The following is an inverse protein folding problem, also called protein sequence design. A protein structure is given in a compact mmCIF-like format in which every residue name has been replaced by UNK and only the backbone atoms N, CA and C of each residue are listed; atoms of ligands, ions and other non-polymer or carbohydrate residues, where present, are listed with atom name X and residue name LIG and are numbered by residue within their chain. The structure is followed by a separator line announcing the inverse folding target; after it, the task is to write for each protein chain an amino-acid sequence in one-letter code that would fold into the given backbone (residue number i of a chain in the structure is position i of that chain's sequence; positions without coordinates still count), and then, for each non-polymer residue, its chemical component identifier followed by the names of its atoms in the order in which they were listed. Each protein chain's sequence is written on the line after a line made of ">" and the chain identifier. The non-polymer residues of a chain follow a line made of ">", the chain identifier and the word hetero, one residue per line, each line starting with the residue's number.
data_IF_042189445535
#
_entry.id   IF_042189445535
#
_cell.length_a   1.000
_cell.length_b   1.000
_cell.length_c   1.000
_cell.angle_alpha   90.00
_cell.angle_beta   90.00
_cell.angle_gamma   90.00
#
_symmetry.space_group_name_H-M   'P 1'
#
loop_
_entity.id
_entity.type
_entity.pdbx_description
1 polymer ?
#
# COMPACT_ATOMS: atom_id res chain seq x y z
N UNK A 1 5.73 -15.16 9.84
CA UNK A 1 5.99 -14.25 8.79
C UNK A 1 5.01 -14.93 7.23
N UNK A 2 4.54 -16.24 7.35
CA UNK A 2 3.75 -16.51 5.65
C UNK A 2 2.76 -15.61 6.42
N UNK A 3 1.70 -15.67 7.26
CA UNK A 3 0.62 -15.06 7.32
C UNK A 3 0.08 -13.38 6.74
N UNK A 4 0.90 -12.56 7.02
CA UNK A 4 0.99 -11.59 6.53
C UNK A 4 0.68 -11.39 5.11
N UNK A 5 1.60 -12.09 4.06
CA UNK A 5 1.74 -12.21 3.11
C UNK A 5 0.25 -12.46 2.08
N UNK A 6 -0.64 -12.73 2.09
CA UNK A 6 -1.99 -13.42 2.29
C UNK A 6 -2.92 -12.61 2.25
N UNK A 7 -2.85 -11.22 3.59
CA UNK A 7 -3.49 -10.51 3.80
C UNK A 7 -2.89 -8.95 3.12
N UNK A 8 -2.03 -9.27 1.38
CA UNK A 8 -1.59 -8.14 0.80
C UNK A 8 -2.39 -8.54 -0.14
N UNK A 9 -2.64 -7.25 -1.03
CA UNK A 9 -3.33 -7.26 -2.24
C UNK A 9 -2.85 -7.99 -2.95
N UNK A 10 -1.52 -7.92 -3.15
CA UNK A 10 -0.61 -8.89 -4.11
C UNK A 10 -0.70 -10.64 -4.17
N UNK A 11 -0.98 -10.79 -2.58
CA UNK A 11 -0.70 -11.92 -1.89
C UNK A 11 -2.56 -12.31 -2.05
N UNK A 12 -3.81 -11.55 -2.72
CA UNK A 12 -4.87 -12.39 -2.80
C UNK A 12 -5.37 -12.57 -3.62
N UNK A 13 -4.49 -11.30 -4.89
CA UNK A 13 -4.50 -11.39 -6.22
C UNK A 13 -4.05 -13.08 -6.87
N UNK A 14 -2.83 -12.77 -6.25
CA UNK A 14 -1.79 -14.40 -6.53
C UNK A 14 -2.47 -15.70 -5.74
N UNK A 15 -3.23 -15.77 -4.85
CA UNK A 15 -3.83 -16.62 -4.23
C UNK A 15 -5.20 -17.05 -5.37
N UNK A 16 -6.02 -15.99 -5.71
CA UNK A 16 -7.00 -15.98 -6.45
C UNK A 16 -6.61 -16.59 -8.29
N UNK A 17 -5.42 -15.85 -8.23
CA UNK A 17 -4.56 -16.72 -10.07
C UNK A 17 -4.10 -17.88 -9.49
N UNK A 18 -3.55 -18.33 -8.77
CA UNK A 18 -3.06 -19.84 -8.42
C UNK A 18 -4.06 -20.85 -8.27
N UNK A 19 -5.09 -20.36 -8.01
CA UNK A 19 -5.94 -20.98 -7.46
C UNK A 19 -6.97 -20.98 -9.21
N UNK A 20 -7.25 -20.49 -9.62
CA UNK A 20 -7.70 -20.58 -11.09
C UNK A 20 -6.82 -21.51 -12.19
N UNK A 21 -5.06 -20.77 -11.72
CA UNK A 21 -4.63 -22.20 -12.97
C UNK A 21 -4.54 -23.45 -12.36
N UNK A 22 -4.53 -23.63 -10.89
CA UNK A 22 -4.48 -25.09 -10.00
C UNK A 22 -6.02 -25.64 -10.69
N UNK A 23 -7.51 -25.07 -10.75
CA UNK A 23 -8.79 -25.42 -11.32
C UNK A 23 -8.71 -26.05 -12.62
N UNK A 24 -7.67 -25.02 -13.59
CA UNK A 24 -7.87 -24.99 -15.62
C UNK A 24 -6.81 -26.53 -14.88
N UNK A 25 -5.37 -26.23 -14.34
CA UNK A 25 -4.86 -27.83 -14.73
C UNK A 25 -5.35 -28.96 -14.37
N UNK A 26 -6.24 -28.79 -13.23
CA UNK A 26 -6.98 -30.01 -13.17
C UNK A 26 -8.26 -30.11 -14.01
N UNK A 27 -8.61 -29.34 -14.80
CA UNK A 27 -9.94 -29.90 -15.33
C UNK A 27 -9.08 -30.30 -16.78
N UNK A 28 -7.88 -29.97 -17.44
CA UNK A 28 -7.10 -30.70 -18.18
C UNK A 28 -6.81 -31.80 -18.55
N UNK A 29 -5.82 -31.88 -16.66
CA UNK A 29 -5.59 -33.01 -16.84
C UNK A 29 -6.53 -34.28 -17.11
N UNK A 30 -7.80 -34.40 -15.94
CA UNK A 30 -8.95 -34.95 -16.20
C UNK A 30 -9.47 -34.93 -17.64
N UNK A 31 -9.28 -33.94 -18.33
CA UNK A 31 -9.73 -34.40 -19.55
C UNK A 31 -8.49 -35.07 -20.84
N UNK A 32 -7.32 -34.87 -20.33
CA UNK A 32 -6.73 -35.72 -20.83
C UNK A 32 -6.46 -37.28 -20.72
N UNK A 33 -6.94 -37.92 -19.26
CA UNK A 33 -7.20 -38.58 -18.37
C UNK A 33 -8.32 -39.78 -19.59
N UNK A 34 -9.26 -39.26 -19.57
CA UNK A 34 -10.32 -39.04 -19.92
C UNK A 34 -10.12 -39.97 -21.20
N UNK A 35 -9.07 -38.93 -22.21
CA UNK A 35 -9.35 -38.94 -23.25
C UNK A 35 -8.16 -40.38 -23.98
N UNK A 36 -6.99 -40.53 -23.07
CA UNK A 36 -6.31 -41.44 -22.62
C UNK A 36 -6.98 -42.60 -22.53
N UNK A 37 -8.00 -42.99 -21.64
CA UNK A 37 -8.21 -44.29 -21.31
C UNK A 37 -8.98 -44.73 -22.54
N UNK A 38 -9.73 -43.47 -23.45
CA UNK A 38 -10.76 -43.69 -24.78
C UNK A 38 -9.75 -44.51 -25.30
N UNK A 39 -8.30 -43.63 -25.84
CA UNK A 39 -7.73 -44.24 -26.99
C UNK A 39 -7.08 -45.67 -26.25
N UNK A 40 -6.87 -46.18 -25.17
CA UNK A 40 -6.16 -47.32 -25.30
C UNK A 40 -7.69 -48.16 -25.48
N UNK A 41 -8.59 -48.23 -24.72
CA UNK A 41 -9.97 -48.64 -25.71
C UNK A 41 -9.93 -49.08 -27.12
N UNK A 42 -9.88 -48.24 -27.67
CA UNK A 42 -9.81 -48.04 -29.51
C UNK A 42 -8.86 -48.78 -29.58
N UNK A 43 -7.54 -49.03 -29.15
CA UNK A 43 -6.64 -49.49 -29.41
C UNK A 43 -6.76 -51.04 -28.99
N UNK A 44 -6.63 -51.40 -28.23
CA UNK A 44 -7.28 -53.18 -27.67
C UNK A 44 -8.72 -53.60 -28.47
N UNK A 45 -9.39 -52.77 -29.03
CA UNK A 45 -10.23 -53.10 -29.94
C UNK A 45 -9.42 -53.53 -31.23
N UNK A 46 -8.90 -52.68 -31.96
CA UNK A 46 -8.04 -52.72 -33.10
C UNK A 46 -7.06 -54.03 -33.19
N UNK A 47 -6.38 -53.98 -31.88
CA UNK A 47 -5.33 -55.44 -32.30
C UNK A 47 -6.38 -56.82 -31.69
N UNK A 48 -7.34 -56.62 -31.19
CA UNK A 48 -8.16 -57.73 -31.06
C UNK A 48 -8.55 -58.53 -32.56
N UNK A 49 -8.95 -57.40 -32.92
CA UNK A 49 -9.34 -58.23 -33.85
C UNK A 49 -7.98 -58.40 -34.94
N UNK A 50 -7.71 -57.92 -35.05
CA UNK A 50 -6.19 -58.38 -35.51
C UNK A 50 -5.38 -59.83 -35.57
N UNK A 51 -5.60 -59.77 -34.06
CA UNK A 51 -5.26 -61.29 -33.09
C UNK A 51 -6.84 -62.20 -33.92
N UNK A 52 -7.75 -61.82 -33.44
CA UNK A 52 -8.71 -62.38 -34.19
C UNK A 52 -8.76 -63.00 -35.82
N UNK A 53 -8.85 -62.29 -36.49
CA UNK A 53 -8.25 -62.55 -37.37
C UNK A 53 -7.04 -63.29 -38.15
N UNK A 54 -6.19 -63.20 -37.45
CA UNK A 54 -5.01 -63.99 -37.64
C UNK A 54 -5.27 -65.32 -37.23
N UNK A 55 -5.72 -65.46 -36.21
CA UNK A 55 -6.26 -66.90 -35.42
C UNK A 55 -7.25 -67.60 -36.65
N UNK A 56 -8.21 -67.14 -37.27
CA UNK A 56 -9.24 -67.79 -38.06
C UNK A 56 -8.28 -68.03 -39.26
N UNK A 57 -7.25 -67.21 -39.82
CA UNK A 57 -6.72 -67.52 -40.72
C UNK A 57 -5.84 -68.74 -41.20
N UNK A 58 -4.98 -68.70 -39.55
CA UNK A 58 -4.33 -69.78 -38.94
C UNK A 58 -5.15 -71.09 -39.32
N UNK A 59 -6.75 -71.25 -38.82
CA UNK A 59 -7.60 -72.46 -38.68
C UNK A 59 -8.08 -72.51 -39.64
N UNK A 60 -8.24 -71.88 -40.58
CA UNK A 60 -8.54 -72.41 -42.37
C UNK A 60 -6.88 -72.60 -42.73
N UNK A 61 -5.77 -71.75 -43.05
CA UNK A 61 -4.29 -73.04 -43.39
C UNK A 61 -4.30 -74.47 -42.69
N UNK A 62 -4.89 -74.48 -41.88
CA UNK A 62 -4.52 -75.83 -41.30
C UNK A 62 -5.64 -76.58 -41.89
N UNK A 63 -6.54 -76.69 -42.07
CA UNK A 63 -8.30 -76.99 -43.31
C UNK A 63 -7.26 -77.26 -44.11
N UNK A 64 -6.15 -76.68 -45.06
CA UNK A 64 -5.95 -76.60 -46.61
C UNK A 64 -4.63 -77.72 -46.38
N UNK A 65 -3.78 -77.50 -45.35
CA UNK A 65 -3.07 -78.20 -45.25
C UNK A 65 -3.00 -79.75 -45.06
N UNK A 66 -3.94 -79.99 -43.84
CA UNK A 66 -4.32 -81.39 -43.11
C UNK A 66 -5.35 -81.76 -43.31
N UNK A 67 -6.70 -81.54 -43.58
CA UNK A 67 -7.49 -81.56 -44.04
C UNK A 67 -8.63 -81.37 -42.83
N UNK A 68 -10.22 -82.01 -43.00
CA UNK A 68 -11.16 -82.08 -41.93
C UNK A 68 -10.43 -82.48 -40.35
N UNK A 69 -9.46 -83.50 -40.81
CA UNK A 69 -9.37 -84.36 -39.73
C UNK A 69 -7.86 -83.53 -38.24
N UNK A 70 -6.95 -82.79 -39.88
CA UNK A 70 -6.56 -82.03 -38.87
C UNK A 70 -6.74 -80.78 -38.65
N UNK A 71 -8.07 -80.19 -39.00
CA UNK A 71 -8.42 -79.09 -38.14
C UNK A 71 -8.93 -79.79 -36.89
N UNK A 72 -9.89 -80.69 -37.18
CA UNK A 72 -10.21 -81.12 -35.45
C UNK A 72 -9.67 -81.48 -34.86
N UNK A 73 -8.48 -82.07 -34.88
CA UNK A 73 -7.24 -82.28 -34.22
C UNK A 73 -6.72 -81.26 -33.43
N UNK A 74 -6.48 -79.99 -34.44
CA UNK A 74 -5.90 -78.87 -33.74
C UNK A 74 -6.97 -77.75 -32.77
N UNK A 75 -8.43 -78.22 -33.38
CA UNK A 75 -9.28 -77.69 -32.72
C UNK A 75 -9.50 -78.24 -30.93
N UNK A 76 -9.34 -79.53 -30.91
CA UNK A 76 -9.69 -80.06 -29.60
C UNK A 76 -8.16 -80.39 -28.77
N UNK A 77 -7.28 -79.54 -29.55
CA UNK A 77 -5.71 -79.70 -28.94
C UNK A 77 -5.99 -77.71 -28.40
N UNK A 78 -6.45 -77.23 -28.83
CA UNK A 78 -6.25 -75.49 -28.64
C UNK A 78 -6.71 -75.32 -27.10
N UNK A 79 -5.82 -75.00 -25.76
CA UNK A 79 -6.15 -75.24 -25.06
C UNK A 79 -7.22 -74.08 -24.67
N UNK A 80 -8.40 -74.10 -24.03
CA UNK A 80 -9.76 -73.61 -23.59
C UNK A 80 -8.95 -71.51 -23.37
N UNK A 81 -7.80 -72.01 -22.61
CA UNK A 81 -6.61 -70.82 -22.17
C UNK A 81 -6.37 -69.79 -23.45
N UNK A 82 -6.52 -69.55 -24.76
CA UNK A 82 -6.14 -69.01 -25.59
C UNK A 82 -6.88 -68.42 -26.06
N UNK A 83 -6.60 -67.06 -26.02
CA UNK A 83 -7.75 -66.19 -26.53
C UNK A 83 -6.93 -64.67 -27.32
N UNK A 84 -7.45 -65.29 -28.83
CA UNK A 84 -9.02 -65.60 -28.70
C UNK A 84 -8.65 -67.16 -29.26
N UNK A 85 -9.94 -67.62 -29.04
CA UNK A 85 -10.62 -69.27 -29.14
C UNK A 85 -11.45 -69.45 -30.72
N UNK A 86 -11.29 -70.44 -31.60
CA UNK A 86 -11.72 -69.92 -32.40
C UNK A 86 -12.50 -71.64 -32.95
N UNK A 87 -13.53 -71.21 -33.37
CA UNK A 87 -15.07 -72.05 -33.00
C UNK A 87 -15.00 -72.39 -34.85
N UNK A 88 -15.50 -73.32 -34.95
CA UNK A 88 -16.12 -73.76 -36.58
C UNK A 88 -17.13 -74.46 -36.54
N UNK A 89 -18.19 -73.79 -37.19
CA UNK A 89 -19.56 -73.93 -37.16
C UNK A 89 -19.95 -75.15 -38.60
N UNK A 90 -20.83 -75.93 -38.82
CA UNK A 90 -21.09 -76.45 -39.76
C UNK A 90 -22.54 -76.14 -40.34
N UNK A 91 -23.06 -76.14 -41.77
CA UNK A 91 -24.27 -76.16 -42.08
C UNK A 91 -25.08 -75.76 -40.94
N UNK A 92 -25.35 -76.50 -39.90
CA UNK A 92 -26.18 -76.66 -39.32
C UNK A 92 -26.30 -76.16 -37.84
N UNK A 93 -25.23 -75.37 -37.85
CA UNK A 93 -24.73 -74.82 -36.31
C UNK A 93 -24.14 -75.75 -35.58
N UNK A 94 -23.38 -76.87 -35.75
CA UNK A 94 -22.69 -77.98 -34.48
C UNK A 94 -21.56 -77.33 -34.97
N UNK A 95 -20.25 -77.47 -33.77
CA UNK A 95 -19.57 -77.11 -33.58
C UNK A 95 -18.49 -78.55 -34.66
N UNK A 96 -17.88 -78.25 -35.70
CA UNK A 96 -17.32 -79.49 -36.06
C UNK A 96 -16.22 -80.33 -34.80
N UNK A 97 -15.72 -80.00 -33.83
CA UNK A 97 -14.99 -80.46 -33.25
C UNK A 97 -15.51 -81.09 -32.06
N UNK A 98 -16.82 -80.95 -31.79
CA UNK A 98 -17.40 -80.78 -30.63
C UNK A 98 -17.64 -80.69 -29.38
N UNK A 99 -16.91 -79.09 -29.85
CA UNK A 99 -16.89 -78.47 -28.45
C UNK A 99 -17.77 -77.85 -28.08
N UNK A 100 -18.43 -77.69 -26.50
CA UNK A 100 -20.03 -76.86 -26.30
C UNK A 100 -19.31 -75.46 -26.84
N UNK A 101 -20.33 -74.97 -27.18
CA UNK A 101 -20.12 -73.18 -27.59
C UNK A 101 -20.40 -72.46 -26.45
N UNK A 102 -20.19 -71.93 -25.25
CA UNK A 102 -20.53 -70.45 -24.54
C UNK A 102 -21.14 -69.84 -25.25
N UNK A 103 -22.32 -69.96 -23.91
CA UNK A 103 -23.60 -68.74 -24.04
C UNK A 103 -22.94 -67.35 -25.05
N UNK A 104 -21.92 -67.10 -24.81
CA UNK A 104 -21.32 -65.61 -25.00
C UNK A 104 -20.97 -65.77 -26.56
N UNK A 105 -20.47 -67.01 -27.06
CA UNK A 105 -20.29 -66.89 -28.33
C UNK A 105 -21.28 -66.92 -29.20
N UNK A 106 -22.99 -67.33 -29.21
CA UNK A 106 -23.71 -67.18 -29.71
C UNK A 106 -24.45 -65.88 -29.82
N UNK A 107 -24.16 -65.07 -29.04
CA UNK A 107 -24.86 -63.62 -28.74
C UNK A 107 -23.47 -63.11 -29.33
N UNK A 108 -22.10 -63.16 -29.47
CA UNK A 108 -21.15 -62.18 -30.09
C UNK A 108 -21.52 -62.53 -31.83
N UNK A 109 -21.76 -63.96 -32.21
CA UNK A 109 -22.14 -64.50 -33.41
C UNK A 109 -23.39 -63.69 -34.40
N UNK A 110 -24.56 -63.53 -33.49
CA UNK A 110 -25.19 -62.93 -33.51
C UNK A 110 -25.66 -61.27 -33.47
N UNK A 111 -24.64 -60.49 -32.83
CA UNK A 111 -24.10 -59.45 -33.37
C UNK A 111 -23.21 -59.48 -34.18
N UNK A 112 -22.11 -59.70 -34.46
CA UNK A 112 -21.12 -59.58 -35.57
C UNK A 112 -22.50 -60.07 -36.82
N UNK A 113 -23.00 -61.16 -37.16
CA UNK A 113 -24.07 -61.21 -38.21
C UNK A 113 -25.18 -60.19 -38.45
N UNK A 114 -25.65 -59.08 -37.44
CA UNK A 114 -26.35 -57.62 -37.69
C UNK A 114 -25.48 -56.45 -38.59
N UNK A 115 -24.23 -56.65 -38.00
CA UNK A 115 -23.49 -55.87 -38.58
C UNK A 115 -23.45 -55.87 -39.80
N UNK A 116 -23.86 -54.47 -40.95
CA UNK A 116 -23.87 -54.47 -42.35
C UNK A 116 -22.14 -54.96 -42.74
N UNK A 117 -22.66 -55.81 -43.73
CA UNK A 117 -21.31 -56.57 -44.93
C UNK A 117 -21.00 -54.99 -45.58
N UNK A 118 -21.51 -54.03 -45.46
CA UNK A 118 -20.91 -52.79 -46.18
C UNK A 118 -19.40 -51.96 -45.93
N UNK A 119 -18.32 -52.75 -46.18
CA UNK A 119 -17.09 -52.26 -46.26
C UNK A 119 -16.18 -53.06 -46.77
N UNK A 120 -15.83 -53.73 -47.72
CA UNK A 120 -14.59 -54.66 -48.18
C UNK A 120 -13.36 -54.20 -48.39
N UNK A 121 -13.42 -52.55 -48.37
CA UNK A 121 -11.90 -52.04 -49.06
C UNK A 121 -11.43 -51.56 -48.02
N UNK A 122 -10.88 -51.55 -46.54
CA UNK A 122 -10.33 -51.73 -45.78
C UNK A 122 -9.36 -53.30 -44.41
N UNK A 123 -8.51 -53.20 -44.42
CA UNK A 123 -7.92 -54.47 -43.63
C UNK A 123 -8.40 -54.22 -42.41
N UNK A 124 -8.59 -53.15 -41.77
CA UNK A 124 -9.17 -52.62 -40.32
C UNK A 124 -11.05 -52.66 -40.11
N UNK A 125 -11.42 -53.15 -41.17
CA UNK A 125 -12.66 -53.51 -40.82
C UNK A 125 -13.19 -54.30 -40.85
N UNK A 126 -12.37 -56.08 -41.52
CA UNK A 126 -12.56 -57.68 -41.69
C UNK A 126 -13.20 -58.09 -40.49
N UNK A 127 -14.36 -58.44 -40.41
CA UNK A 127 -15.02 -59.21 -38.97
C UNK A 127 -13.98 -60.49 -39.25
N UNK A 128 -14.29 -60.88 -37.73
CA UNK A 128 -13.32 -62.15 -37.83
C UNK A 128 -14.23 -63.40 -37.82
N UNK A 129 -14.65 -63.81 -39.17
CA UNK A 129 -15.77 -64.49 -39.77
C UNK A 129 -14.94 -65.12 -41.40
N UNK A 130 -14.96 -66.16 -41.41
CA UNK A 130 -14.23 -66.53 -42.53
C UNK A 130 -15.48 -67.77 -42.95
N UNK A 131 -16.26 -67.84 -44.12
CA UNK A 131 -16.72 -68.98 -44.14
C UNK A 131 -16.03 -69.64 -45.84
N UNK A 132 -15.76 -70.81 -45.28
CA UNK A 132 -14.62 -72.02 -46.36
C UNK A 132 -15.57 -73.24 -46.51
N UNK A 133 -15.86 -73.52 -47.62
CA UNK A 133 -16.48 -75.14 -47.94
C UNK A 133 -15.62 -75.69 -47.00
N UNK A 134 -15.98 -77.19 -46.53
CA UNK A 134 -15.74 -78.37 -45.95
C UNK A 134 -16.37 -79.45 -47.02
N UNK A 135 -15.80 -80.29 -47.06
CA UNK A 135 -16.87 -81.69 -47.94
C UNK A 135 -18.13 -81.00 -49.19
N UNK A 136 -18.23 -80.13 -49.66
CA UNK A 136 -19.26 -79.43 -50.23
C UNK A 136 -20.16 -78.46 -49.39
N UNK A 137 -19.57 -78.35 -47.88
CA UNK A 137 -20.83 -77.93 -47.16
C UNK A 137 -19.65 -76.49 -46.81
N UNK A 138 -21.07 -75.07 -46.46
CA UNK A 138 -20.05 -74.36 -46.30
C UNK A 138 -19.97 -74.05 -44.58
N UNK A 139 -18.77 -74.06 -43.98
CA UNK A 139 -18.66 -73.99 -42.55
C UNK A 139 -18.54 -72.58 -42.26
N UNK A 140 -18.47 -71.59 -41.09
CA UNK A 140 -17.98 -70.61 -40.92
C UNK A 140 -17.58 -70.94 -39.33
N UNK A 141 -15.69 -70.08 -40.00
CA UNK A 141 -15.11 -69.63 -39.23
C UNK A 141 -15.16 -68.67 -38.04
N UNK A 142 -14.93 -68.27 -36.89
CA UNK A 142 -14.95 -67.57 -36.05
C UNK A 142 -13.91 -67.49 -34.99
N UNK A 143 -13.51 -65.93 -34.57
CA UNK A 143 -12.97 -66.15 -32.99
C UNK A 143 -13.71 -65.00 -31.97
N UNK A 144 -13.97 -66.14 -30.98
CA UNK A 144 -14.53 -65.83 -29.69
C UNK A 144 -13.91 -65.28 -28.77
N UNK A 145 -14.37 -64.05 -27.91
CA UNK A 145 -12.52 -63.39 -26.88
C UNK A 145 -13.63 -63.93 -25.58
N UNK A 146 -12.57 -64.98 -24.65
CA UNK A 146 -13.31 -65.27 -23.62
C UNK A 146 -12.66 -64.20 -22.17
N UNK A 147 -11.84 -64.02 -22.54
CA UNK A 147 -11.66 -63.07 -21.42
C UNK A 147 -12.60 -61.19 -21.52
N UNK A 148 -13.72 -60.80 -20.67
CA UNK A 148 -14.25 -60.43 -20.34
C UNK A 148 -13.52 -58.72 -20.36
N UNK A 149 -13.15 -57.62 -21.61
CA UNK A 149 -12.73 -56.63 -20.89
C UNK A 149 -14.20 -55.76 -20.29
N UNK A 150 -14.00 -54.84 -19.23
CA UNK A 150 -15.17 -54.49 -18.74
C UNK A 150 -15.81 -53.36 -19.96
N UNK A 151 -16.94 -54.07 -20.10
CA UNK A 151 -17.75 -53.43 -20.96
C UNK A 151 -18.01 -51.86 -21.05
N UNK A 152 -18.13 -51.30 -21.99
CA UNK A 152 -18.63 -49.88 -21.86
C UNK A 152 -19.73 -49.47 -20.79
N UNK A 153 -19.79 -49.06 -19.89
CA UNK A 153 -20.71 -48.87 -18.80
C UNK A 153 -21.33 -47.49 -19.20
N UNK A 154 -20.58 -46.83 -20.35
CA UNK A 154 -21.01 -45.84 -20.72
C UNK A 154 -21.44 -45.58 -22.06
N UNK A 155 -22.55 -44.88 -22.44
CA UNK A 155 -23.23 -44.54 -23.79
C UNK A 155 -21.85 -43.70 -24.64
N UNK A 156 -21.61 -43.75 -25.81
CA UNK A 156 -20.85 -43.07 -26.44
C UNK A 156 -21.68 -41.49 -26.59
N UNK A 157 -22.57 -41.32 -26.36
CA UNK A 157 -23.55 -40.08 -25.99
C UNK A 157 -22.86 -39.27 -24.96
N UNK A 158 -22.59 -39.53 -23.56
CA UNK A 158 -22.16 -39.41 -22.62
C UNK A 158 -20.58 -39.03 -22.71
N UNK A 159 -20.17 -39.61 -23.48
CA UNK A 159 -18.53 -39.16 -23.36
C UNK A 159 -18.03 -37.84 -23.36
N UNK A 160 -18.88 -37.00 -24.08
CA UNK A 160 -18.73 -35.32 -24.22
C UNK A 160 -19.14 -34.59 -22.68
N UNK A 161 -20.11 -35.16 -22.30
CA UNK A 161 -20.59 -35.00 -20.67
C UNK A 161 -19.55 -34.32 -19.95
N UNK A 162 -18.60 -35.28 -19.07
CA UNK A 162 -17.73 -34.84 -18.49
C UNK A 162 -16.62 -33.77 -19.14
N UNK A 163 -16.30 -33.30 -20.33
CA UNK A 163 -15.16 -32.53 -20.60
C UNK A 163 -16.23 -31.62 -20.56
N UNK A 164 -17.58 -31.35 -21.35
CA UNK A 164 -18.28 -29.95 -21.19
C UNK A 164 -18.46 -29.35 -19.62
N UNK A 165 -18.81 -30.28 -18.50
CA UNK A 165 -19.25 -30.00 -17.41
C UNK A 165 -17.89 -29.88 -16.91
N UNK A 166 -16.63 -30.07 -16.93
CA UNK A 166 -15.47 -29.94 -16.34
C UNK A 166 -15.20 -28.60 -16.94
N UNK A 167 -14.87 -28.11 -17.91
CA UNK A 167 -15.18 -26.44 -18.94
C UNK A 167 -16.40 -25.56 -18.44
N UNK A 168 -17.55 -25.81 -17.94
CA UNK A 168 -18.68 -25.45 -17.31
C UNK A 168 -18.08 -24.78 -16.10
N UNK A 169 -17.72 -25.75 -15.04
CA UNK A 169 -17.32 -25.89 -13.84
C UNK A 169 -15.92 -24.59 -14.41
N UNK A 170 -15.24 -24.91 -14.58
CA UNK A 170 -13.54 -24.35 -14.74
C UNK A 170 -14.41 -22.69 -14.85
N UNK A 171 -14.29 -21.99 -16.13
CA UNK A 171 -15.53 -21.16 -16.12
C UNK A 171 -16.07 -20.34 -15.18
N UNK A 172 -17.06 -21.00 -14.50
CA UNK A 172 -17.89 -20.59 -13.49
C UNK A 172 -16.90 -19.90 -12.43
N UNK A 173 -16.04 -20.72 -11.63
CA UNK A 173 -15.25 -20.56 -11.01
C UNK A 173 -14.03 -19.09 -11.20
N UNK A 174 -13.47 -19.25 -12.64
CA UNK A 174 -12.92 -18.59 -12.97
C UNK A 174 -13.83 -17.10 -12.88
N UNK A 175 -14.91 -17.20 -13.37
CA UNK A 175 -16.20 -15.81 -12.96
C UNK A 175 -16.16 -15.75 -11.58
N UNK A 176 -16.53 -16.57 -10.87
CA UNK A 176 -16.84 -16.18 -9.73
C UNK A 176 -15.59 -15.47 -8.83
N UNK A 177 -14.42 -16.19 -8.91
CA UNK A 177 -13.22 -15.35 -7.97
C UNK A 177 -13.03 -13.97 -8.37
N UNK A 178 -12.95 -13.85 -9.89
CA UNK A 178 -12.72 -12.97 -10.33
C UNK A 178 -13.74 -11.86 -9.82
N UNK A 179 -14.92 -11.87 -10.39
CA UNK A 179 -16.16 -10.50 -9.33
C UNK A 179 -15.70 -10.88 -8.22
N UNK A 180 -15.54 -12.32 -7.43
CA UNK A 180 -15.55 -11.69 -6.03
C UNK A 180 -14.50 -10.43 -6.06
N UNK A 181 -12.84 -10.77 -6.19
CA UNK A 181 -11.58 -10.05 -6.42
C UNK A 181 -12.16 -8.66 -6.55
N UNK A 182 -13.00 -8.22 -8.11
CA UNK A 182 -13.37 -7.29 -8.28
C UNK A 182 -14.20 -6.16 -7.60
N UNK A 183 -14.98 -7.19 -6.91
CA UNK A 183 -16.07 -6.23 -5.67
C UNK A 183 -15.21 -5.90 -4.33
N UNK A 184 -14.48 -6.81 -4.01
CA UNK A 184 -13.42 -6.48 -3.20
C UNK A 184 -12.59 -5.66 -3.06
N UNK A 185 -11.95 -5.13 -4.21
CA UNK A 185 -10.98 -3.87 -4.38
C UNK A 185 -11.78 -2.52 -4.67
N UNK A 186 -12.65 -2.98 -5.88
CA UNK A 186 -13.54 -1.98 -6.07
C UNK A 186 -13.92 -0.88 -5.11
N UNK A 187 -14.63 -1.53 -4.37
CA UNK A 187 -15.08 -0.67 -2.85
C UNK A 187 -13.99 -0.24 -2.38
N UNK A 188 -13.23 -0.75 -1.47
CA UNK A 188 -11.99 0.00 -1.15
C UNK A 188 -11.31 1.33 -1.75
N UNK A 189 -11.62 0.79 -3.45
CA UNK A 189 -10.52 1.86 -4.03
C UNK A 189 -11.62 3.17 -4.37
N UNK A 190 -12.78 3.04 -4.38
CA UNK A 190 -14.25 3.86 -4.48
C UNK A 190 -14.23 4.85 -2.93
N UNK A 191 -14.51 4.20 -1.92
CA UNK A 191 -14.58 4.67 -0.57
C UNK A 191 -13.04 5.67 -0.43
N UNK A 192 -11.86 5.04 -1.01
CA UNK A 192 -10.37 5.96 -1.02
C UNK A 192 -10.27 7.25 -1.93
N UNK A 193 -11.05 7.17 -3.00
CA UNK A 193 -11.29 8.40 -4.04
C UNK A 193 -12.40 9.24 -3.56
N UNK A 194 -13.93 9.07 -3.40
CA UNK A 194 -14.35 9.76 -2.75
C UNK A 194 -13.95 10.50 -1.11
N UNK A 195 -13.44 9.75 -0.56
CA UNK A 195 -12.40 10.90 0.43
C UNK A 195 -11.54 11.56 -0.15
N UNK A 196 -10.59 11.54 -1.05
CA UNK A 196 -9.93 12.01 -1.50
C UNK A 196 -10.47 13.38 -2.50
N UNK A 197 -11.81 13.31 -3.25
CA UNK A 197 -12.72 14.03 -4.46
C UNK A 197 -13.16 15.02 -2.73
N UNK A 198 -13.32 14.98 -1.54
CA UNK A 198 -14.44 15.78 -0.63
C UNK A 198 -13.45 16.63 0.24
N UNK A 199 -12.03 15.98 0.33
CA UNK A 199 -11.28 16.83 0.83
C UNK A 199 -10.74 17.68 -0.03
N UNK A 200 -10.39 17.57 -1.78
CA UNK A 200 -9.76 18.23 -3.03
C UNK A 200 -11.69 19.40 -3.10
N UNK A 201 -12.46 19.27 -2.49
CA UNK A 201 -13.49 20.38 -2.84
C UNK A 201 -13.73 20.86 -1.31
N UNK A 202 -12.44 20.71 -0.45
CA UNK A 202 -12.77 21.59 0.60
C UNK A 202 -12.79 21.29 1.81
N UNK A 203 -13.83 20.28 1.70
CA UNK A 203 -13.78 19.49 2.86
C UNK A 203 -12.25 18.61 3.99
N UNK A 204 -11.72 19.38 4.36
CA UNK A 204 -10.08 19.37 4.67
C UNK A 204 -10.48 18.48 6.17
N UNK A 205 -11.63 18.45 7.04
CA UNK A 205 -11.90 17.25 8.26
C UNK A 205 -11.99 15.83 7.38
N UNK A 206 -12.49 15.85 6.39
CA UNK A 206 -12.55 14.56 5.86
C UNK A 206 -11.31 13.32 5.71
N UNK A 207 -11.70 12.28 6.50
CA UNK A 207 -10.72 11.27 6.46
C UNK A 207 -11.31 10.21 5.81
N UNK A 208 -10.45 8.98 5.93
CA UNK A 208 -10.80 7.33 5.44
C UNK A 208 -11.37 6.91 6.50
N UNK A 209 -12.60 5.90 6.18
CA UNK A 209 -12.84 5.28 7.33
C UNK A 209 -12.14 4.40 8.13
N UNK A 210 -11.91 4.21 9.42
CA UNK A 210 -10.98 3.62 10.26
C UNK A 210 -10.89 1.99 9.91
N UNK A 211 -12.16 1.43 9.53
CA UNK A 211 -12.38 0.24 8.82
C UNK A 211 -10.95 0.30 7.50
N UNK A 212 -10.92 1.16 6.60
CA UNK A 212 -9.96 1.20 5.66
C UNK A 212 -8.88 1.26 6.26
N UNK A 213 -7.98 1.91 6.67
CA UNK A 213 -7.23 2.11 7.57
C UNK A 213 -6.45 1.46 8.19
N UNK A 214 -7.13 0.21 8.68
CA UNK A 214 -6.75 -0.84 9.88
C UNK A 214 -6.32 -1.81 9.46
N UNK A 215 -6.21 -1.85 7.93
CA UNK A 215 -6.25 -3.15 7.39
C UNK A 215 -5.01 -3.00 7.05
N UNK A 216 -4.30 -4.78 6.77
CA UNK A 216 -2.76 -4.80 6.54
C UNK A 216 -2.95 -5.35 4.72
N UNK A 217 -3.66 -4.05 4.30
CA UNK A 217 -3.37 -4.10 2.35
C UNK A 217 -2.74 -2.87 1.91
N UNK A 218 -2.42 -3.23 0.58
CA UNK A 218 -2.04 -2.22 0.18
C UNK A 218 -2.66 -0.69 -0.11
N UNK A 219 -3.95 -0.78 -0.18
CA UNK A 219 -5.20 0.32 -0.23
C UNK A 219 -5.21 0.64 1.62
N UNK A 220 -4.71 0.02 2.04
CA UNK A 220 -5.03 0.47 3.93
C UNK A 220 -3.71 1.45 4.19
N UNK A 221 -2.46 1.09 3.62
CA UNK A 221 -1.52 1.87 3.70
C UNK A 221 -1.39 3.08 2.60
N UNK A 222 -2.11 3.18 2.02
CA UNK A 222 -2.76 4.51 0.85
C UNK A 222 -3.50 5.52 1.47
N UNK A 223 -4.87 4.74 2.33
CA UNK A 223 -5.44 5.48 3.55
C UNK A 223 -5.04 6.39 4.34
N UNK A 224 -4.22 5.23 5.13
CA UNK A 224 -3.27 6.21 6.03
C UNK A 224 -1.94 7.12 5.64
N UNK A 225 -1.55 7.13 4.41
CA UNK A 225 -0.75 7.92 3.97
C UNK A 225 -1.74 9.41 3.72
N UNK A 226 -2.81 9.45 3.12
CA UNK A 226 -3.54 10.14 2.83
C UNK A 226 -4.35 10.69 3.95
N UNK A 227 -4.69 10.29 5.07
CA UNK A 227 -5.17 10.64 6.34
C UNK A 227 -3.73 11.52 6.67
N UNK A 228 -2.40 10.98 7.15
CA UNK A 228 -1.70 11.72 8.17
C UNK A 228 -1.57 13.11 6.49
N UNK A 229 -1.45 12.97 5.26
CA UNK A 229 -1.14 13.85 4.43
C UNK A 229 -2.66 15.61 4.99
N UNK A 230 -3.51 14.48 4.87
CA UNK A 230 -5.04 15.36 5.04
C UNK A 230 -4.86 16.00 6.39
N UNK A 231 -4.38 15.53 7.76
CA UNK A 231 -4.00 15.83 8.93
C UNK A 231 -3.00 17.38 8.80
N UNK A 232 -1.92 16.66 7.90
CA UNK A 232 -0.85 18.16 7.80
C UNK A 232 -1.57 19.26 7.38
N UNK A 233 -2.41 18.99 6.00
CA UNK A 233 -2.92 20.09 5.10
C UNK A 233 -3.93 21.46 6.51
N UNK A 234 -4.64 19.82 7.23
CA UNK A 234 -5.49 20.82 7.93
C UNK A 234 -5.07 21.65 8.94
N UNK A 235 -3.91 21.52 9.60
CA UNK A 235 -2.89 21.81 11.10
C UNK A 235 -2.69 23.21 10.18
N UNK A 236 -2.07 23.25 8.64
CA UNK A 236 -1.96 24.35 7.85
C UNK A 236 -2.61 25.41 7.41
N UNK A 237 -3.84 25.12 7.13
CA UNK A 237 -4.69 25.87 7.07
C UNK A 237 -5.84 26.54 8.20
N UNK A 238 -5.61 26.03 9.51
CA UNK A 238 -5.96 26.22 10.65
C UNK A 238 -5.29 27.01 11.60
N UNK A 239 -4.18 26.64 11.03
CA UNK A 239 -2.66 27.81 11.92
C UNK A 239 -3.15 29.27 10.71
N UNK A 240 -3.13 28.92 9.44
CA UNK A 240 -3.25 30.19 8.27
C UNK A 240 -4.11 30.91 9.03
N UNK A 241 -5.60 30.41 9.26
CA UNK A 241 -6.81 31.65 9.70
C UNK A 241 -6.65 32.06 10.69
N UNK A 242 -5.99 31.34 12.05
CA UNK A 242 -5.91 31.70 12.79
C UNK A 242 -5.03 32.85 13.11
N UNK A 243 -3.59 33.15 11.98
CA UNK A 243 -2.80 33.90 11.95
C UNK A 243 -3.36 35.54 11.39
N UNK A 244 -4.05 35.08 10.41
CA UNK A 244 -5.26 36.07 9.75
C UNK A 244 -6.26 36.78 10.64
N UNK A 245 -6.69 35.86 11.36
CA UNK A 245 -7.91 36.30 12.37
C UNK A 245 -6.68 37.18 13.59
N UNK A 246 -5.59 36.72 14.35
CA UNK A 246 -5.08 37.84 14.85
C UNK A 246 -4.66 38.78 14.52
N UNK A 247 -3.93 38.84 13.11
CA UNK A 247 -3.48 39.82 12.72
C UNK A 247 -4.69 40.56 12.21
N UNK A 248 -5.72 40.55 11.98
CA UNK A 248 -6.64 41.56 11.74
C UNK A 248 -7.24 41.98 13.20
N UNK A 249 -7.32 41.75 13.88
CA UNK A 249 -7.55 42.25 15.77
C UNK A 249 -6.60 42.76 15.84
N UNK A 250 -4.99 42.34 15.78
CA UNK A 250 -4.23 43.53 15.72
C UNK A 250 -4.18 44.85 15.23
N UNK A 251 -4.34 45.31 14.05
CA UNK A 251 -4.15 46.12 13.18
C UNK A 251 -5.64 47.17 13.67
N UNK A 252 -6.60 46.43 13.87
CA UNK A 252 -7.83 47.20 14.35
C UNK A 252 -7.99 47.66 15.15
N UNK A 253 -7.12 47.55 16.05
CA UNK A 253 -6.60 47.99 17.65
C UNK A 253 -6.06 49.54 17.44
N UNK A 254 -5.20 49.55 16.69
CA UNK A 254 -4.17 51.01 16.63
C UNK A 254 -5.15 51.77 15.52
N UNK A 255 -5.71 51.30 14.34
CA UNK A 255 -6.92 52.20 13.57
C UNK A 255 -7.66 52.95 14.17
N UNK A 256 -8.45 51.97 15.26
CA UNK A 256 -9.66 52.87 15.75
C UNK A 256 -8.58 54.05 16.63
N UNK A 257 -7.72 53.46 17.32
CA UNK A 257 -6.84 54.55 18.36
C UNK A 257 -6.78 55.38 17.49
N UNK A 258 -6.22 55.74 15.85
CA UNK A 258 -5.90 56.57 15.19
C UNK A 258 -7.14 57.42 15.28
N UNK A 259 -8.17 56.64 14.78
CA UNK A 259 -9.94 57.42 14.88
C UNK A 259 -9.61 58.43 15.57
N UNK A 260 -10.24 57.91 16.98
CA UNK A 260 -10.30 58.99 17.75
C UNK A 260 -9.50 59.89 17.98
N UNK A 261 -8.31 59.72 17.52
CA UNK A 261 -7.07 60.96 17.98
C UNK A 261 -7.06 62.35 17.10
N UNK A 262 -7.71 61.59 15.85
CA UNK A 262 -8.28 62.61 14.21
C UNK A 262 -9.32 63.15 14.86
N UNK A 263 -10.59 62.46 15.54
CA UNK A 263 -11.36 63.00 15.91
C UNK A 263 -11.29 63.89 17.10
N UNK A 264 -10.41 63.69 18.15
CA UNK A 264 -10.18 64.69 18.87
C UNK A 264 -9.26 66.30 18.45
N UNK A 265 -8.22 65.55 17.50
CA UNK A 265 -7.44 67.09 16.68
C UNK A 265 -8.95 68.21 16.10
N UNK A 266 -9.45 67.37 15.82
CA UNK A 266 -10.53 68.09 15.08
C UNK A 266 -11.49 68.75 15.70
N UNK A 267 -11.91 68.71 17.12
CA UNK A 267 -12.66 69.37 17.86
C UNK A 267 -12.16 69.92 18.68
N UNK A 268 -10.84 69.78 19.26
CA UNK A 268 -10.36 71.08 19.50
C UNK A 268 -8.61 71.15 19.37
N UNK A 269 -8.78 72.51 18.84
CA UNK A 269 -7.58 72.95 18.21
C UNK A 269 -5.82 72.90 19.43
N UNK A 270 -6.66 72.85 20.55
CA UNK A 270 -5.27 72.99 21.16
C UNK A 270 -4.70 71.18 22.00
N UNK A 271 -5.44 70.64 21.69
CA UNK A 271 -4.92 69.26 21.88
C UNK A 271 -4.15 68.20 20.54
N UNK A 272 -4.42 69.39 19.17
CA UNK A 272 -3.76 68.56 17.91
C UNK A 272 -2.54 68.31 18.29
N UNK A 273 -1.49 68.85 18.55
CA UNK A 273 -0.38 68.19 18.79
C UNK A 273 0.11 67.03 19.35
N UNK A 274 -0.60 66.46 20.48
CA UNK A 274 -0.46 66.01 21.39
C UNK A 274 -1.57 64.60 20.39
N UNK A 275 -2.69 64.53 19.52
CA UNK A 275 -3.04 63.91 19.06
C UNK A 275 -2.33 63.57 17.73
N UNK A 276 -1.57 64.59 17.08
CA UNK A 276 -0.79 64.02 15.66
C UNK A 276 0.61 62.83 16.53
N UNK A 277 1.22 63.48 17.61
CA UNK A 277 1.95 62.95 18.71
C UNK A 277 1.75 61.13 18.78
N UNK A 278 0.07 60.86 18.90
CA UNK A 278 -0.52 59.77 19.17
C UNK A 278 -0.52 59.25 17.96
N UNK A 279 -1.00 59.53 17.12
CA UNK A 279 -1.44 59.23 15.27
C UNK A 279 -0.10 58.40 15.16
N UNK A 280 1.16 59.25 14.92
CA UNK A 280 2.67 59.21 14.52
C UNK A 280 2.80 57.59 15.35
N UNK A 281 2.73 57.87 16.58
CA UNK A 281 3.42 56.55 17.62
C UNK A 281 2.59 55.34 17.43
N UNK A 282 0.83 55.05 16.73
CA UNK A 282 0.15 54.27 16.40
C UNK A 282 0.76 53.90 14.56
N UNK A 283 1.19 55.14 13.36
CA UNK A 283 1.64 54.34 12.78
C UNK A 283 2.76 54.00 12.60
N UNK A 284 3.51 54.19 13.74
CA UNK A 284 5.47 53.39 13.81
C UNK A 284 4.28 51.92 14.46
N UNK A 285 3.79 51.72 15.55
CA UNK A 285 2.99 50.45 15.79
C UNK A 285 2.72 49.74 14.73
N UNK A 286 2.15 50.52 13.78
CA UNK A 286 1.74 48.98 12.77
C UNK A 286 2.94 48.90 11.82
N UNK A 287 3.67 50.19 11.12
CA UNK A 287 4.80 49.41 10.41
C UNK A 287 5.84 48.47 11.49
N UNK A 288 5.46 48.34 12.73
CA UNK A 288 6.39 47.58 13.27
C UNK A 288 5.46 46.32 13.11
N UNK A 289 4.58 46.12 13.53
CA UNK A 289 3.72 44.77 13.14
C UNK A 289 3.93 44.37 11.72
N UNK A 290 3.77 44.79 10.94
CA UNK A 290 4.06 44.27 9.40
C UNK A 290 5.41 43.95 9.43
N UNK A 291 6.62 44.56 9.42
CA UNK A 291 7.70 43.93 9.65
C UNK A 291 7.75 42.70 10.45
N UNK A 292 7.53 42.39 11.41
CA UNK A 292 7.45 41.26 11.91
C UNK A 292 6.63 40.21 11.87
N UNK A 293 5.54 41.03 11.15
CA UNK A 293 5.29 39.74 10.06
C UNK A 293 5.68 39.09 8.93
N UNK A 294 5.92 39.75 7.97
CA UNK A 294 7.22 39.72 7.16
C UNK A 294 8.30 38.72 7.43
N UNK A 295 8.54 38.93 8.38
CA UNK A 295 9.89 38.56 8.97
C UNK A 295 9.41 36.72 9.53
N UNK A 296 8.81 36.59 10.02
CA UNK A 296 7.84 35.56 10.53
C UNK A 296 7.34 34.42 9.44
N UNK A 297 6.75 35.18 8.09
CA UNK A 297 5.97 34.65 7.28
C UNK A 297 7.66 33.86 6.30
N UNK A 298 8.67 34.75 6.03
CA UNK A 298 9.76 34.50 6.00
C UNK A 298 10.59 33.23 6.10
N UNK A 299 10.32 33.54 7.38
CA UNK A 299 11.32 32.44 8.19
C UNK A 299 9.90 31.17 8.07
N UNK A 300 8.87 30.99 8.13
CA UNK A 300 7.89 29.91 7.85
C UNK A 300 8.38 29.16 6.54
N UNK A 301 8.25 29.98 5.74
CA UNK A 301 8.88 29.32 4.14
C UNK A 301 10.01 28.71 4.18
N UNK A 302 11.20 29.07 4.73
CA UNK A 302 12.42 28.64 5.06
C UNK A 302 13.12 29.33 3.59
N UNK A 303 12.92 30.59 3.44
CA UNK A 303 13.53 31.46 2.91
C UNK A 303 15.31 31.35 2.95
N UNK A 304 15.92 31.28 1.90
CA UNK A 304 17.44 31.10 2.31
C UNK A 304 17.85 32.23 3.02
N UNK A 305 18.35 31.52 4.16
CA UNK A 305 19.29 32.19 5.30
C UNK A 305 20.54 32.98 4.80
N UNK A 306 21.39 34.00 4.83
CA UNK A 306 21.92 34.37 4.18
C UNK A 306 23.45 34.48 5.29
N UNK A 307 23.61 33.23 5.46
CA UNK A 307 24.31 32.86 6.15
C UNK A 307 26.07 33.15 5.88
N UNK A 308 26.64 33.54 7.17
CA UNK A 308 28.05 34.04 6.70
C UNK A 308 28.69 33.78 8.55
N UNK A 309 30.13 33.99 8.56
CA UNK A 309 31.07 33.76 9.81
C UNK A 309 30.80 34.65 10.72
N UNK A 310 30.03 34.89 11.63
CA UNK A 310 29.47 35.85 12.78
C UNK A 310 29.65 35.34 14.01
N UNK A 311 31.00 36.32 14.84
CA UNK A 311 30.90 35.79 16.29
C UNK A 311 29.74 36.19 17.05
N UNK A 312 29.42 35.57 17.76
CA UNK A 312 28.26 35.15 18.71
C UNK A 312 28.63 36.27 19.95
N UNK A 313 29.48 36.49 20.29
CA UNK A 313 29.91 36.96 21.47
C UNK A 313 29.79 38.74 20.95
N UNK A 314 30.01 39.07 19.68
CA UNK A 314 29.44 40.52 19.06
C UNK A 314 28.01 40.34 19.12
N UNK A 315 27.25 39.41 19.11
CA UNK A 315 25.93 39.63 18.24
C UNK A 315 25.82 39.86 19.80
N UNK A 316 25.79 39.50 20.95
CA UNK A 316 25.45 39.22 22.19
C UNK A 316 25.71 40.65 22.54
N UNK A 317 26.80 40.99 22.83
CA UNK A 317 27.67 42.59 23.30
C UNK A 317 26.56 44.15 22.34
N UNK A 318 26.11 43.81 21.06
CA UNK A 318 25.54 44.66 20.67
C UNK A 318 24.32 44.51 21.08
N UNK A 319 23.28 43.57 21.18
CA UNK A 319 21.62 43.77 22.19
C UNK A 319 22.30 43.89 23.14
N UNK A 320 23.40 44.01 24.05
CA UNK A 320 23.16 43.93 25.49
C UNK A 320 23.70 45.80 25.54
N UNK A 321 23.98 46.35 24.82
CA UNK A 321 24.39 47.79 24.50
C UNK A 321 23.22 48.27 24.22
N UNK A 322 22.34 48.35 22.82
CA UNK A 322 21.18 48.76 23.19
C UNK A 322 19.94 48.08 23.58
N UNK A 323 20.26 47.21 24.52
CA UNK A 323 19.36 47.25 25.72
C UNK A 323 19.70 48.34 27.21
N UNK A 324 20.49 48.18 27.10
CA UNK A 324 21.29 49.00 28.16
C UNK A 324 20.59 50.37 27.76
N UNK A 325 20.80 51.06 26.85
CA UNK A 325 20.44 52.31 27.17
C UNK A 325 18.79 52.44 27.34
N UNK A 326 17.82 51.17 26.97
CA UNK A 326 16.39 51.60 27.20
C UNK A 326 15.82 51.09 28.78
N UNK A 327 16.93 50.43 29.30
CA UNK A 327 16.85 50.17 30.52
C UNK A 327 17.07 50.69 31.81
N UNK A 328 17.91 51.66 31.10
CA UNK A 328 18.58 53.03 32.25
C UNK A 328 17.04 53.79 32.17
N UNK A 329 16.69 53.83 31.08
CA UNK A 329 14.83 54.74 31.43
C UNK A 329 14.15 54.25 32.48
N UNK A 330 14.24 52.48 32.51
CA UNK A 330 13.78 51.77 33.55
C UNK A 330 14.30 51.50 34.76
N UNK A 331 15.33 52.14 34.77
CA UNK A 331 16.24 51.68 36.22
C UNK A 331 16.26 50.60 36.34
N UNK A 332 16.51 49.98 35.53
CA UNK A 332 16.78 48.26 35.23
C UNK A 332 18.48 48.24 35.15
N UNK A 333 19.21 47.25 35.77
CA UNK A 333 20.42 46.97 34.90
C UNK A 333 20.74 45.87 34.11
N UNK A 334 21.55 46.23 33.06
CA UNK A 334 21.96 44.81 32.25
C UNK A 334 22.84 44.49 31.64
N UNK A 335 23.17 43.13 32.51
CA UNK A 335 24.70 42.48 32.70
C UNK A 335 25.35 41.79 31.48
N UNK A 336 26.54 41.68 31.61
CA UNK A 336 26.51 40.39 30.45
C UNK A 336 28.03 39.80 30.80
N UNK A 337 27.78 38.39 30.52
CA UNK A 337 28.63 37.41 31.23
C UNK A 337 29.24 36.53 29.88
N UNK A 338 30.26 36.53 29.12
CA UNK A 338 30.96 36.07 27.66
C UNK A 338 31.44 35.12 28.23
N UNK A 339 31.52 33.87 27.43
CA UNK A 339 32.77 32.90 27.52
C UNK A 339 33.13 32.29 26.18
N UNK A 340 34.37 33.13 26.19
CA UNK A 340 35.02 33.51 24.63
C UNK A 340 34.26 34.08 23.49
N UNK A 341 34.96 33.67 22.50
CA UNK A 341 34.01 34.50 21.06
C UNK A 341 33.74 33.26 19.94
N UNK A 342 32.87 32.61 19.93
CA UNK A 342 33.15 31.41 19.33
C UNK A 342 32.09 32.11 17.64
N UNK A 343 32.73 31.51 16.61
CA UNK A 343 32.39 31.92 15.44
C UNK A 343 31.84 31.10 14.69
N UNK A 344 30.63 31.04 14.20
CA UNK A 344 29.68 30.45 13.24
C UNK A 344 29.18 30.66 12.60
N UNK A 345 28.76 29.89 11.43
CA UNK A 345 28.19 30.22 10.30
C UNK A 345 26.55 30.48 10.81
N UNK A 346 26.05 31.71 10.00
CA UNK A 346 24.67 32.33 10.03
C UNK A 346 24.37 33.33 10.19
N UNK A 347 22.75 33.46 9.61
CA UNK A 347 22.38 34.70 9.82
C UNK A 347 22.59 35.83 10.93
N UNK A 348 23.60 36.73 10.98
CA UNK A 348 24.08 37.11 12.03
C UNK A 348 22.48 38.34 12.73
N UNK A 349 22.29 38.93 11.37
CA UNK A 349 20.69 39.81 11.66
C UNK A 349 19.92 38.57 12.24
N UNK A 350 19.44 37.33 11.77
CA UNK A 350 18.05 36.83 12.51
C UNK A 350 18.86 36.45 13.79
N UNK A 351 19.79 35.85 13.75
CA UNK A 351 20.41 35.94 15.63
C UNK A 351 20.14 37.06 16.74
N UNK A 352 20.53 37.88 15.92
CA UNK A 352 20.66 39.12 16.34
C UNK A 352 19.43 39.92 16.66
N UNK A 353 17.61 39.56 16.10
CA UNK A 353 16.74 40.35 16.27
C UNK A 353 16.24 39.39 17.20
N UNK A 354 16.38 37.70 16.96
CA UNK A 354 16.57 36.44 18.17
C UNK A 354 16.77 36.80 19.24
N UNK A 355 17.93 37.14 19.70
CA UNK A 355 18.16 37.69 20.95
C UNK A 355 17.44 39.15 21.49
N UNK A 356 17.74 40.03 20.85
CA UNK A 356 16.84 41.62 21.03
C UNK A 356 15.34 41.35 21.27
N UNK A 357 14.45 40.19 20.59
CA UNK A 357 13.14 39.80 21.27
C UNK A 357 12.92 39.47 22.56
N UNK A 358 13.99 38.72 23.12
CA UNK A 358 14.34 37.62 24.14
C UNK A 358 14.55 39.28 25.19
N UNK A 359 15.27 39.79 25.25
CA UNK A 359 15.94 40.52 25.50
C UNK A 359 14.82 41.66 26.24
N UNK A 360 14.27 42.04 25.21
CA UNK A 360 13.31 43.09 25.10
C UNK A 360 11.90 42.74 25.88
N UNK A 361 11.78 41.52 25.99
CA UNK A 361 10.74 40.63 26.30
C UNK A 361 11.03 40.68 27.95
N UNK A 362 12.20 40.70 28.72
CA UNK A 362 12.50 40.44 29.56
C UNK A 362 12.69 42.03 30.67
N UNK A 363 13.36 43.03 29.27
CA UNK A 363 13.10 44.11 29.99
C UNK A 363 11.58 44.86 30.12
N UNK A 364 10.42 44.58 29.42
CA UNK A 364 9.03 44.68 29.65
C UNK A 364 8.48 44.25 31.03
N UNK A 365 9.08 43.22 31.70
CA UNK A 365 8.76 42.34 32.37
C UNK A 365 9.35 42.48 33.88
N UNK A 366 10.76 43.12 33.81
CA UNK A 366 11.57 43.62 34.76
C UNK A 366 11.36 44.55 35.82
N UNK A 367 11.10 44.35 36.98
CA UNK A 367 10.99 45.46 37.93
C UNK A 367 11.83 46.77 37.58
N UNK A 368 11.29 47.50 38.36
CA UNK A 368 12.69 48.48 38.70
C UNK A 368 12.99 48.65 39.60
N UNK A 369 14.63 48.66 39.57
CA UNK A 369 15.56 48.04 40.38
C UNK A 369 15.96 46.98 39.62
N UNK A 370 15.39 46.23 39.48
CA UNK A 370 16.14 44.85 38.64
C UNK A 370 17.08 44.60 37.95
N UNK A 371 17.94 43.58 37.64
CA UNK A 371 18.60 43.51 36.52
C UNK A 371 18.36 42.18 35.44
N UNK A 372 18.64 42.51 34.21
CA UNK A 372 18.64 41.15 33.34
C UNK A 372 20.16 40.88 32.97
N UNK A 373 20.24 39.45 32.99
CA UNK A 373 21.51 38.79 32.43
C UNK A 373 21.76 37.99 31.45
N UNK A 374 22.05 38.56 30.24
CA UNK A 374 22.87 37.91 28.74
C UNK A 374 24.08 37.07 28.91
N UNK A 375 23.96 36.22 28.81
CA UNK A 375 25.17 34.96 29.02
C UNK A 375 25.32 34.50 28.00
N UNK A 376 26.90 34.26 27.36
CA UNK A 376 26.90 33.37 26.23
C UNK A 376 28.08 32.21 27.12
N UNK A 377 27.82 31.17 27.00
CA UNK A 377 28.58 29.68 27.03
C UNK A 377 28.67 28.93 25.85
N UNK A 378 29.50 27.84 26.50
CA UNK A 378 29.42 26.30 25.42
C UNK A 378 29.77 25.55 26.36
N UNK A 379 29.00 24.42 25.97
CA UNK A 379 29.21 23.04 26.17
C UNK A 379 29.83 22.06 24.96
N UNK A 380 30.08 20.66 25.22
CA UNK A 380 30.70 19.67 24.07
C UNK A 380 29.79 20.18 22.41
N UNK A 381 28.46 20.41 22.64
CA UNK A 381 27.46 20.29 21.76
C UNK A 381 27.24 21.22 20.45
N UNK A 382 26.82 22.10 22.25
CA UNK A 382 26.36 22.92 21.94
C UNK A 382 26.97 24.82 22.16
N UNK A 383 26.53 26.22 21.54
CA UNK A 383 26.80 27.21 22.54
C UNK A 383 25.01 27.53 22.84
N UNK A 384 25.69 28.12 23.89
CA UNK A 384 23.93 28.38 24.51
C UNK A 384 24.09 30.01 25.03
N UNK A 385 22.90 30.61 24.63
CA UNK A 385 22.46 32.00 25.11
C UNK A 385 21.66 31.56 26.21
N UNK A 386 21.84 32.82 27.64
CA UNK A 386 20.73 32.69 28.03
C UNK A 386 20.18 34.39 28.11
N UNK A 387 19.16 34.48 28.28
CA UNK A 387 18.51 35.49 29.34
C UNK A 387 18.18 35.52 30.12
N UNK A 388 18.45 35.82 31.37
CA UNK A 388 17.80 35.89 32.91
C UNK A 388 17.13 37.34 32.81
N UNK A 389 15.78 37.02 33.42
CA UNK A 389 15.17 38.39 34.38
C UNK A 389 14.56 38.09 35.64
N UNK A 390 14.43 39.12 36.91
CA UNK A 390 13.92 39.04 37.74
C UNK A 390 12.44 39.62 37.87
N UNK A 391 12.30 39.20 36.56
CA UNK A 391 10.06 39.54 36.60
C UNK A 391 9.53 38.34 37.57
N UNK A 392 8.16 38.44 37.40
CA UNK A 392 7.52 37.64 38.01
C UNK A 392 7.35 36.20 37.85
N UNK A 393 8.11 35.96 36.77
CA UNK A 393 7.81 34.75 35.77
C UNK A 393 6.37 34.36 35.27
N UNK A 394 6.26 32.78 34.77
CA UNK A 394 5.40 32.80 33.95
C UNK A 394 4.73 31.52 34.66
N UNK A 395 3.05 31.32 34.70
CA UNK A 395 2.54 29.97 34.53
C UNK A 395 3.20 28.48 34.10
N UNK A 396 3.39 28.00 34.58
CA UNK A 396 4.07 26.53 34.34
C UNK A 396 3.78 26.16 32.75
N UNK A 397 1.75 26.22 32.96
CA UNK A 397 1.35 25.97 31.55
C UNK A 397 1.27 26.65 30.42
N UNK A 398 1.68 28.01 30.57
CA UNK A 398 2.05 29.08 29.83
C UNK A 398 3.52 28.79 29.19
N UNK A 399 4.44 28.36 29.53
CA UNK A 399 5.75 28.09 29.22
C UNK A 399 5.68 27.55 27.46
N UNK A 400 4.89 26.51 27.61
CA UNK A 400 5.40 25.97 26.25
C UNK A 400 4.72 26.35 25.20
N UNK A 401 3.37 27.36 25.56
CA UNK A 401 2.80 28.07 24.47
C UNK A 401 3.39 29.64 24.08
N UNK A 402 4.06 30.42 25.31
CA UNK A 402 4.62 31.74 25.04
C UNK A 402 5.42 31.73 23.60
N UNK A 403 6.17 30.84 23.04
CA UNK A 403 6.77 30.95 21.80
C UNK A 403 5.80 30.72 20.48
N UNK A 404 4.22 30.93 20.92
CA UNK A 404 3.83 30.75 20.05
C UNK A 404 3.30 32.56 19.37
N UNK A 405 2.76 32.50 18.08
CA UNK A 405 2.70 34.06 17.37
C UNK A 405 1.21 34.53 17.96
N UNK A 406 1.28 35.48 18.28
CA UNK A 406 0.27 36.57 19.35
C UNK A 406 -0.23 36.17 20.51
N UNK A 407 0.66 35.38 21.48
CA UNK A 407 0.33 34.29 22.78
C UNK A 407 0.66 35.83 23.73
N UNK A 408 -0.19 36.28 24.68
CA UNK A 408 0.34 37.38 25.37
C UNK A 408 -0.04 36.67 26.69
N UNK A 409 1.15 37.03 28.00
CA UNK A 409 0.84 36.30 29.15
C UNK A 409 -0.38 36.88 30.06
N UNK A 410 -1.56 36.23 30.81
CA UNK A 410 -2.70 36.61 31.52
C UNK A 410 -2.66 37.84 32.24
N UNK A 411 -1.39 38.13 32.44
CA UNK A 411 -1.24 39.65 33.20
C UNK A 411 -0.78 41.19 32.71
N UNK A 412 -0.79 40.84 31.33
CA UNK A 412 -0.22 42.14 30.02
C UNK A 412 -1.38 42.63 29.59
N UNK A 413 -2.53 43.22 30.49
CA UNK A 413 -3.46 44.51 30.11
C UNK A 413 -3.11 45.53 29.28
N UNK A 414 -1.86 46.12 29.17
CA UNK A 414 -1.71 47.25 28.55
C UNK A 414 0.02 47.70 28.05
N UNK A 415 0.42 45.82 27.40
CA UNK A 415 1.66 46.02 26.81
C UNK A 415 1.50 46.88 25.78
N UNK A 416 2.35 46.99 25.48
CA UNK A 416 2.73 47.38 24.19
C UNK A 416 3.58 45.95 23.06
N UNK A 417 3.35 45.65 22.35
CA UNK A 417 3.82 44.15 21.53
C UNK A 417 2.92 43.67 21.16
N UNK A 418 3.05 42.56 20.01
CA UNK A 418 1.59 42.35 19.29
C UNK A 418 1.71 40.60 19.40
N UNK A 419 2.84 40.29 20.14
CA UNK A 419 3.46 38.83 21.07
C UNK A 419 4.03 38.36 19.44
N UNK A 420 4.53 38.72 18.17
CA UNK A 420 5.22 38.27 17.56
C UNK A 420 7.41 37.51 17.77
N UNK A 421 7.53 38.65 18.59
CA UNK A 421 8.09 38.82 19.18
C UNK A 421 9.18 37.20 19.32
N UNK A 422 8.37 36.94 20.11
CA UNK A 422 9.25 35.41 20.63
C UNK A 422 8.65 34.74 19.79
N UNK A 423 8.09 34.26 18.79
CA UNK A 423 7.46 33.42 17.92
C UNK A 423 8.61 33.35 16.83
N UNK A 424 9.10 35.04 16.59
CA UNK A 424 10.44 34.88 15.40
C UNK A 424 11.65 34.53 15.78
N UNK A 425 11.57 34.91 17.35
CA UNK A 425 13.21 34.05 17.93
C UNK A 425 13.16 32.78 17.93
N UNK A 426 11.97 31.96 18.24
CA UNK A 426 12.02 30.47 17.99
C UNK A 426 12.00 30.13 16.77
N UNK A 427 11.24 30.86 15.45
CA UNK A 427 11.52 30.32 14.18
C UNK A 427 13.14 30.88 14.10
N UNK A 428 13.51 31.69 14.29
CA UNK A 428 15.11 31.70 13.87
C UNK A 428 16.27 31.07 14.75
N UNK A 429 16.17 30.81 15.46
CA UNK A 429 16.83 29.78 15.92
C UNK A 429 16.84 28.47 15.53
N UNK A 430 15.32 28.09 15.46
CA UNK A 430 14.88 26.68 14.45
C UNK A 430 15.54 26.50 13.45
N UNK A 431 15.73 27.80 12.26
CA UNK A 431 15.83 28.37 11.20
C UNK A 431 17.62 27.62 11.47
N UNK A 432 18.38 27.89 12.39
CA UNK A 432 19.92 27.74 12.53
C UNK A 432 19.97 26.49 12.94
N UNK A 433 19.16 25.19 13.28
CA UNK A 433 19.09 24.11 13.79
C UNK A 433 18.71 23.99 15.08
N UNK A 434 18.93 25.51 15.76
CA UNK A 434 18.62 25.39 17.34
C UNK A 434 17.35 25.17 17.96
N UNK A 435 17.64 25.06 19.02
CA UNK A 435 16.24 24.76 20.23
C UNK A 435 16.29 25.78 21.35
N UNK A 436 15.36 26.55 21.50
CA UNK A 436 14.59 27.77 23.20
C UNK A 436 14.03 26.81 23.48
N UNK A 437 14.42 27.04 24.91
CA UNK A 437 13.32 26.85 26.30
C UNK A 437 12.98 27.93 27.03
N UNK A 438 12.23 27.93 27.90
CA UNK A 438 12.15 28.92 28.70
C UNK A 438 11.83 28.52 30.18
N UNK A 439 12.20 28.72 31.38
CA UNK A 439 11.68 28.12 32.45
C UNK A 439 11.80 29.23 33.88
N UNK A 440 10.76 28.95 34.97
CA UNK A 440 11.08 30.09 35.72
C UNK A 440 12.19 29.76 37.41
N UNK A 441 12.69 30.73 37.32
CA UNK A 441 13.98 30.39 38.63
C UNK A 441 12.98 31.03 39.71
N UNK A 442 14.09 30.46 40.97
CA UNK A 442 13.55 30.76 42.28
C UNK A 442 14.38 31.67 42.68
N UNK A 443 14.02 32.56 43.94
CA UNK A 443 12.65 32.80 44.24
C UNK A 443 11.61 33.40 42.73
N UNK A 444 11.85 34.09 41.96
CA UNK A 444 11.34 34.81 41.14
C UNK A 444 12.08 34.71 39.81
N UNK A 445 11.42 35.40 38.26
CA UNK A 445 12.04 35.26 37.26
C UNK A 445 12.28 34.41 36.45
N UNK A 446 12.33 34.75 35.06
CA UNK A 446 12.53 34.06 33.51
C UNK A 446 13.80 33.80 33.19
N UNK A 447 14.20 32.69 33.01
CA UNK A 447 15.36 32.16 31.97
C UNK A 447 14.65 31.46 30.79
N UNK A 448 15.08 32.60 29.88
CA UNK A 448 14.59 31.98 27.92
C UNK A 448 16.50 31.30 27.69
N UNK A 449 16.39 30.01 27.17
CA UNK A 449 17.51 29.94 27.01
C UNK A 449 17.74 29.13 25.47
N UNK A 450 18.76 29.38 24.81
CA UNK A 450 18.69 29.35 23.49
C UNK A 450 20.20 28.08 23.30
N UNK A 451 20.08 27.47 22.46
CA UNK A 451 20.96 26.34 22.62
C UNK A 451 21.13 26.15 20.56
N UNK A 452 22.49 26.30 20.12
CA UNK A 452 22.87 26.26 18.92
C UNK A 452 23.85 25.43 18.80
N UNK A 453 23.14 24.30 17.93
CA UNK A 453 24.45 23.25 17.86
C UNK A 453 25.63 23.56 17.51
N UNK A 454 27.04 23.08 17.25
CA UNK A 454 28.66 23.52 17.10
C UNK A 454 28.20 22.20 15.97
N UNK A 455 28.22 22.76 14.91
CA UNK A 455 28.39 22.01 13.45
C UNK A 455 29.71 21.39 13.69
N UNK A 456 29.37 19.66 13.79
CA UNK A 456 30.22 18.76 13.90
C UNK A 456 30.68 18.90 12.83
N UNK A 457 31.97 19.52 12.30
CA UNK A 457 33.03 18.75 11.15
C UNK A 457 32.92 17.65 10.85
N UNK A 458 31.76 17.07 9.42
CA UNK A 458 31.96 15.69 8.95
C UNK A 458 33.47 15.86 8.62
N UNK A 459 34.43 15.10 8.96
CA UNK A 459 35.95 15.13 8.69
C UNK A 459 35.79 14.65 7.13
N UNK A 460 36.06 15.26 6.23
CA UNK A 460 36.53 14.49 4.60
C UNK A 460 37.40 13.29 4.73
N UNK A 461 37.30 12.23 5.54
CA UNK A 461 37.63 10.95 5.28
C UNK A 461 36.75 9.97 5.09
N UNK A 462 35.91 10.01 4.22
CA UNK A 462 35.09 8.69 3.32
C UNK A 462 34.68 9.33 1.89
N UNK A 463 35.73 9.55 1.06
CA UNK A 463 35.72 9.18 -0.84
C UNK A 463 36.60 8.13 -0.97
#
# INVERSE_FOLDING_TARGET
>A
MPARLFNTLFGKLFAGFSLVILLTATCVWITAYYAQIRRNEDIGQIEWRFIAQKSVDSAVGIYEIAGKEGLVAWLRNERLNTNPIVFVLDSNGNEISGRKLPEKAYKSLADIRKLPQRHAGSPDKRLPIRTVEINNEPCEFFAVRTVAFPIRLIPPELHYFPVALTLSLAAFFTLLVSWLLARLYTRSLHTLDDAMRRFADGAFDTRTSDKLAQGDTEVANLARVFDSMANKIEALINRQRRLFHDVSHEVRSPLARIEVALELARRDPERTSDSLERIEKEVGNINELVESLLTYARLENGDNMTKSPVGLADIVEGVADDLSFEAQQKNVTVKTTLEGDPIIDADGNLLARAIDNIARNSLRHAPEGSSIELSLSSNADCFIIKCLDEGPGMPEEELDVMFSPFVRGANVRTGTGFGLGLAIAKRSVTAHGGFISARNITPHGLEIEIRIPKLIEIGCDQL
#
